data_IF_152676085345
#
_entry.id   IF_152676085345
#
_cell.length_a   1.000
_cell.length_b   1.000
_cell.length_c   1.000
_cell.angle_alpha   90.00
_cell.angle_beta   90.00
_cell.angle_gamma   90.00
#
_symmetry.space_group_name_H-M   'P 1'
#
loop_
_entity.id
_entity.type
_entity.pdbx_description
1 polymer ?
#
# COMPACT_ATOMS: atom_id res chain seq x y z
N UNK A 1 -31.57 26.84 7.27
CA UNK A 1 -30.83 27.42 6.16
C UNK A 1 -31.46 26.65 4.43
N UNK A 2 -32.45 27.54 3.84
CA UNK A 2 -32.98 27.52 3.06
C UNK A 2 -32.39 26.53 1.63
N UNK A 3 -32.92 25.20 1.54
CA UNK A 3 -32.54 24.42 0.34
C UNK A 3 -33.19 25.21 -0.84
N UNK A 4 -33.00 26.03 -1.55
CA UNK A 4 -33.45 26.87 -2.63
C UNK A 4 -33.14 25.73 -3.92
N UNK A 5 -34.00 24.24 -4.21
CA UNK A 5 -33.75 23.33 -5.60
C UNK A 5 -34.32 24.02 -6.89
N UNK A 6 -33.27 24.56 -6.99
CA UNK A 6 -33.58 24.88 -9.00
C UNK A 6 -34.04 23.53 -8.86
N UNK A 7 -34.75 23.23 -10.79
CA UNK A 7 -35.31 22.05 -11.37
C UNK A 7 -33.68 21.30 -11.59
N UNK A 8 -34.15 20.09 -10.95
CA UNK A 8 -33.19 19.09 -12.01
C UNK A 8 -32.78 18.70 -13.16
N UNK A 9 -31.32 19.47 -13.73
CA UNK A 9 -31.60 19.08 -14.93
C UNK A 9 -30.21 17.91 -15.72
N UNK A 10 -31.60 16.70 -16.25
CA UNK A 10 -31.02 15.99 -17.42
C UNK A 10 -31.10 16.13 -18.72
N UNK A 11 -29.51 15.62 -18.91
CA UNK A 11 -29.15 15.86 -20.18
C UNK A 11 -29.08 13.89 -21.15
N UNK A 12 -29.71 13.99 -21.66
CA UNK A 12 -29.86 12.96 -22.35
C UNK A 12 -28.68 12.47 -23.37
N UNK A 13 -28.27 13.19 -24.35
CA UNK A 13 -27.67 13.44 -25.33
C UNK A 13 -26.27 14.69 -25.01
N UNK A 14 -25.33 15.22 -24.77
CA UNK A 14 -24.91 16.63 -25.02
C UNK A 14 -23.47 17.29 -26.19
N UNK A 15 -24.01 17.92 -26.91
CA UNK A 15 -22.83 18.88 -27.66
C UNK A 15 -21.71 19.33 -27.09
N UNK A 16 -20.60 19.77 -27.07
CA UNK A 16 -18.96 19.70 -26.71
C UNK A 16 -18.99 21.02 -25.59
N UNK A 17 -19.30 21.02 -24.63
CA UNK A 17 -19.73 22.07 -23.30
C UNK A 17 -18.11 23.09 -23.04
N UNK A 18 -18.35 24.11 -22.66
CA UNK A 18 -17.70 25.55 -22.17
C UNK A 18 -17.85 24.71 -20.96
N UNK A 19 -18.91 25.66 -20.30
CA UNK A 19 -19.21 25.52 -18.45
C UNK A 19 -20.63 24.92 -18.69
N UNK A 20 -21.02 23.89 -17.66
CA UNK A 20 -22.16 23.39 -17.17
C UNK A 20 -22.11 23.88 -15.75
N UNK A 21 -22.47 25.51 -14.80
CA UNK A 21 -23.08 25.35 -14.13
C UNK A 21 -24.80 25.13 -13.52
N UNK A 22 -25.21 24.68 -12.39
CA UNK A 22 -26.61 24.17 -12.29
C UNK A 22 -26.87 23.74 -11.18
N UNK A 23 -27.81 23.46 -10.67
CA UNK A 23 -28.44 22.59 -9.59
C UNK A 23 -27.57 21.12 -9.92
N UNK A 24 -28.67 20.19 -9.22
CA UNK A 24 -28.46 18.66 -9.43
C UNK A 24 -28.60 18.70 -11.05
N UNK A 25 -27.18 18.01 -11.37
CA UNK A 25 -27.39 17.45 -12.88
C UNK A 25 -27.20 16.01 -13.02
N UNK A 26 -27.81 15.63 -14.04
CA UNK A 26 -27.48 13.97 -14.41
C UNK A 26 -27.61 13.93 -16.14
N UNK A 27 -26.38 13.40 -16.11
CA UNK A 27 -26.09 12.96 -17.85
C UNK A 27 -25.77 12.02 -18.29
N UNK A 28 -26.82 11.40 -19.19
CA UNK A 28 -26.65 9.82 -19.86
C UNK A 28 -25.55 9.73 -20.78
N UNK A 29 -25.31 10.54 -22.00
CA UNK A 29 -23.92 10.32 -22.59
C UNK A 29 -23.49 11.66 -22.64
N UNK A 30 -22.33 12.12 -22.71
CA UNK A 30 -21.33 13.59 -22.65
C UNK A 30 -20.89 13.75 -23.91
N UNK A 31 -20.43 14.58 -24.53
CA UNK A 31 -19.34 15.36 -25.53
C UNK A 31 -18.42 15.75 -24.72
N UNK A 32 -17.00 16.07 -25.00
CA UNK A 32 -16.39 16.34 -24.13
C UNK A 32 -16.62 17.82 -23.51
N UNK A 33 -16.04 18.13 -22.16
CA UNK A 33 -16.92 19.05 -21.27
C UNK A 33 -15.36 19.58 -20.66
N UNK A 34 -15.37 21.58 -20.76
CA UNK A 34 -14.04 21.78 -20.07
C UNK A 34 -14.53 22.27 -18.38
N UNK A 35 -15.43 22.45 -17.83
CA UNK A 35 -16.34 22.81 -16.67
C UNK A 35 -17.43 22.37 -16.71
N UNK A 36 -17.53 21.40 -15.11
CA UNK A 36 -18.38 21.29 -14.33
C UNK A 36 -19.08 21.68 -13.26
N UNK A 37 -20.14 22.51 -12.59
CA UNK A 37 -20.49 23.08 -11.75
C UNK A 37 -21.62 22.95 -10.83
N UNK A 38 -22.22 21.99 -9.59
CA UNK A 38 -23.29 21.65 -9.33
C UNK A 38 -23.38 21.18 -8.01
N UNK A 39 -24.42 20.66 -6.74
CA UNK A 39 -24.45 20.25 -5.67
C UNK A 39 -24.28 19.12 -6.10
N UNK A 40 -25.44 17.92 -6.88
CA UNK A 40 -24.93 16.73 -7.43
C UNK A 40 -24.52 16.24 -8.62
N UNK A 41 -23.58 15.90 -8.88
CA UNK A 41 -23.11 15.71 -10.64
C UNK A 41 -23.22 14.31 -10.98
N UNK A 42 -24.05 13.71 -11.75
CA UNK A 42 -24.02 12.13 -11.91
C UNK A 42 -23.76 12.48 -13.46
N UNK A 43 -23.08 11.16 -13.61
CA UNK A 43 -22.91 10.89 -15.20
C UNK A 43 -22.63 9.10 -15.26
N UNK A 44 -23.69 9.17 -16.54
CA UNK A 44 -23.34 7.10 -17.09
C UNK A 44 -22.45 6.98 -18.27
N UNK A 45 -22.48 7.96 -18.79
CA UNK A 45 -21.41 7.77 -19.90
C UNK A 45 -20.76 9.09 -20.76
N UNK A 46 -19.34 9.52 -20.35
CA UNK A 46 -18.63 10.74 -20.64
C UNK A 46 -17.72 10.45 -21.53
N UNK A 47 -17.63 12.06 -22.23
CA UNK A 47 -16.28 11.90 -23.17
C UNK A 47 -14.93 12.63 -22.23
N UNK A 48 -14.00 12.99 -22.67
CA UNK A 48 -13.00 14.05 -21.90
C UNK A 48 -13.61 14.68 -20.81
N UNK A 49 -12.93 14.97 -19.98
CA UNK A 49 -12.88 16.77 -19.01
C UNK A 49 -12.41 16.76 -18.16
N UNK A 50 -12.22 18.20 -18.36
CA UNK A 50 -11.06 18.96 -17.96
C UNK A 50 -11.17 19.48 -16.17
N UNK A 51 -12.15 19.74 -15.71
CA UNK A 51 -12.78 20.36 -14.74
C UNK A 51 -14.06 19.88 -14.42
N UNK A 52 -14.48 19.08 -12.95
CA UNK A 52 -15.61 18.87 -12.32
C UNK A 52 -15.43 19.31 -10.39
N UNK A 53 -16.14 20.18 -10.10
CA UNK A 53 -16.34 20.31 -8.95
C UNK A 53 -18.06 20.30 -8.39
N UNK A 54 -18.07 20.04 -6.98
CA UNK A 54 -19.32 19.65 -6.55
C UNK A 54 -19.26 18.98 -5.12
N UNK A 55 -20.02 19.21 -4.14
CA UNK A 55 -20.35 18.29 -2.89
C UNK A 55 -20.78 16.73 -3.39
N UNK A 56 -21.31 16.54 -4.45
CA UNK A 56 -21.38 14.24 -4.68
C UNK A 56 -21.62 14.32 -6.14
N UNK A 57 -20.19 13.71 -6.35
CA UNK A 57 -19.67 13.67 -8.05
C UNK A 57 -19.74 11.80 -8.41
N UNK A 58 -20.51 11.47 -8.97
CA UNK A 58 -20.95 9.87 -9.26
C UNK A 58 -20.48 9.45 -10.44
N UNK A 59 -19.50 8.94 -11.07
CA UNK A 59 -19.17 8.65 -11.93
C UNK A 59 -19.49 7.14 -12.60
N UNK A 60 -20.40 6.61 -13.60
CA UNK A 60 -20.72 5.25 -14.17
C UNK A 60 -18.94 4.60 -15.12
N UNK A 61 -19.29 5.86 -15.86
CA UNK A 61 -18.34 5.16 -17.01
C UNK A 61 -17.60 6.20 -17.85
N UNK A 62 -16.40 6.56 -17.29
CA UNK A 62 -15.54 7.99 -17.78
C UNK A 62 -14.33 7.97 -18.38
N UNK A 63 -14.18 8.47 -19.92
CA UNK A 63 -13.56 8.55 -20.57
C UNK A 63 -11.99 9.93 -19.61
N UNK A 64 -10.93 9.87 -20.07
CA UNK A 64 -9.82 10.82 -19.32
C UNK A 64 -10.24 12.22 -18.71
N UNK A 65 -9.42 12.27 -17.65
CA UNK A 65 -10.25 13.50 -17.02
C UNK A 65 -8.83 14.28 -16.39
N UNK A 66 -8.82 15.34 -16.46
CA UNK A 66 -7.59 16.45 -15.52
C UNK A 66 -7.75 16.40 -14.64
N UNK A 67 -8.75 17.13 -14.29
CA UNK A 67 -9.12 17.64 -12.87
C UNK A 67 -10.58 17.40 -12.02
N UNK A 68 -10.49 16.21 -11.02
CA UNK A 68 -12.45 16.38 -10.05
C UNK A 68 -12.17 16.30 -8.65
N UNK A 69 -12.70 17.40 -7.78
CA UNK A 69 -12.51 18.11 -6.46
C UNK A 69 -14.36 18.16 -5.85
N UNK A 70 -14.54 17.64 -4.56
CA UNK A 70 -15.75 17.35 -4.01
C UNK A 70 -15.46 16.60 -2.88
N UNK A 71 -16.22 16.89 -1.35
CA UNK A 71 -16.46 15.93 -0.60
C UNK A 71 -16.72 14.45 -1.04
N UNK A 72 -17.30 14.28 -1.62
CA UNK A 72 -18.17 13.02 -1.96
C UNK A 72 -17.95 12.49 -3.58
N UNK A 73 -16.85 11.53 -3.99
CA UNK A 73 -16.31 11.39 -5.09
C UNK A 73 -16.33 9.61 -5.62
N UNK A 74 -17.41 9.18 -5.99
CA UNK A 74 -17.37 8.00 -6.69
C UNK A 74 -17.25 7.45 -7.80
N UNK A 75 -16.47 6.38 -8.43
CA UNK A 75 -16.03 5.96 -10.01
C UNK A 75 -16.32 4.51 -10.26
N UNK A 76 -17.23 4.12 -10.80
CA UNK A 76 -17.57 2.87 -11.11
C UNK A 76 -16.08 2.73 -12.33
N UNK A 77 -16.18 2.88 -13.46
CA UNK A 77 -15.47 2.69 -14.47
C UNK A 77 -14.66 3.89 -15.41
N UNK A 78 -13.08 3.70 -14.82
CA UNK A 78 -12.65 5.16 -15.29
C UNK A 78 -11.40 4.97 -16.07
N UNK A 79 -11.26 5.89 -17.13
CA UNK A 79 -10.07 5.88 -17.87
C UNK A 79 -8.88 6.88 -17.52
N UNK A 80 -7.82 7.37 -17.57
CA UNK A 80 -6.71 8.19 -17.04
C UNK A 80 -7.39 9.10 -16.59
N UNK A 81 -6.63 9.58 -15.34
CA UNK A 81 -6.83 10.69 -14.50
C UNK A 81 -5.39 11.51 -14.03
N UNK A 82 -5.80 12.73 -14.00
CA UNK A 82 -4.64 13.40 -13.67
C UNK A 82 -4.59 14.07 -12.07
N UNK A 83 -5.37 14.30 -11.68
CA UNK A 83 -5.37 14.65 -10.32
C UNK A 83 -7.29 14.68 -9.57
N UNK A 84 -7.61 14.16 -8.37
CA UNK A 84 -8.54 13.73 -7.82
C UNK A 84 -8.43 13.88 -6.12
N UNK A 85 -9.08 15.03 -5.74
CA UNK A 85 -8.88 15.75 -4.12
C UNK A 85 -10.72 15.81 -3.48
N UNK A 86 -10.69 15.41 -2.69
CA UNK A 86 -11.69 15.33 -1.00
C UNK A 86 -11.51 14.21 -0.21
N UNK A 87 -12.56 14.91 0.68
CA UNK A 87 -12.82 13.60 2.09
C UNK A 87 -13.36 12.71 1.47
N UNK A 88 -13.94 11.93 0.21
CA UNK A 88 -14.06 10.49 0.37
C UNK A 88 -14.29 10.03 -0.76
N UNK A 89 -13.40 9.45 -1.48
CA UNK A 89 -12.82 8.67 -2.53
C UNK A 89 -12.52 7.49 -2.70
N UNK A 90 -13.78 6.95 -3.49
CA UNK A 90 -14.01 5.44 -3.78
C UNK A 90 -13.98 5.12 -5.15
N UNK A 91 -13.79 4.49 -5.49
CA UNK A 91 -12.85 3.53 -6.80
C UNK A 91 -12.96 2.18 -6.82
N UNK A 92 -14.17 1.49 -7.71
CA UNK A 92 -13.91 0.57 -8.10
C UNK A 92 -13.47 -0.04 -9.37
N UNK A 93 -12.91 0.49 -10.41
CA UNK A 93 -12.27 -0.22 -11.42
C UNK A 93 -11.17 1.30 -12.12
N UNK A 94 -10.34 1.47 -12.31
CA UNK A 94 -9.57 2.94 -12.44
C UNK A 94 -8.46 1.97 -13.21
N UNK A 95 -7.64 2.86 -14.41
CA UNK A 95 -6.90 3.04 -14.85
C UNK A 95 -6.13 4.20 -15.12
N UNK A 96 -5.03 4.75 -15.47
CA UNK A 96 -4.08 4.70 -14.51
C UNK A 96 -4.42 5.97 -14.40
N UNK A 97 -3.48 6.27 -12.84
CA UNK A 97 -4.05 7.89 -12.01
C UNK A 97 -2.85 8.77 -12.10
N UNK A 98 -2.01 9.91 -11.85
CA UNK A 98 -1.35 10.54 -11.13
C UNK A 98 -1.50 11.23 -9.81
N UNK A 99 -2.51 11.49 -9.11
CA UNK A 99 -2.55 12.15 -8.17
C UNK A 99 -3.28 11.69 -7.41
N UNK A 100 -3.73 11.60 -6.03
CA UNK A 100 -5.18 11.44 -5.32
C UNK A 100 -4.94 11.52 -4.13
N UNK A 101 -5.63 12.93 -3.27
CA UNK A 101 -5.63 13.21 -2.26
C UNK A 101 -6.78 13.44 -1.47
N UNK A 102 -6.48 12.93 -0.31
CA UNK A 102 -8.26 12.68 0.50
C UNK A 102 -7.79 12.08 1.89
N UNK A 103 -8.77 12.40 2.96
CA UNK A 103 -9.26 11.84 4.61
C UNK A 103 -9.11 10.39 3.98
N UNK A 104 -10.46 10.39 3.22
CA UNK A 104 -10.63 8.18 3.17
C UNK A 104 -10.28 8.12 1.33
N UNK A 105 -9.45 7.11 1.47
CA UNK A 105 -9.14 6.79 -0.41
C UNK A 105 -9.54 5.40 -0.11
N UNK A 106 -11.03 4.42 -0.86
CA UNK A 106 -10.42 3.15 -1.28
C UNK A 106 -11.37 2.85 -2.95
N UNK A 107 -9.93 1.61 -3.17
CA UNK A 107 -9.67 1.31 -4.17
C UNK A 107 -9.48 -0.47 -4.09
N UNK A 108 -11.15 -0.52 -5.22
CA UNK A 108 -11.42 -2.05 -5.19
C UNK A 108 -10.37 -2.49 -6.78
N UNK A 109 -10.01 -1.89 -7.55
CA UNK A 109 -8.78 -2.63 -8.30
C UNK A 109 -8.67 -1.55 -9.43
N UNK A 110 -7.29 -1.29 -9.20
CA UNK A 110 -6.54 0.20 -9.66
C UNK A 110 -5.81 -0.31 -10.44
N UNK A 111 -5.03 0.27 -11.92
CA UNK A 111 -3.62 0.14 -12.16
C UNK A 111 -3.09 1.54 -12.54
N UNK A 112 -2.00 1.59 -13.06
CA UNK A 112 -0.54 2.40 -12.40
C UNK A 112 -1.12 3.66 -11.72
N UNK A 113 -0.58 3.71 -10.52
CA UNK A 113 -0.55 5.22 -9.56
C UNK A 113 0.50 5.56 -9.63
N UNK A 114 0.77 7.16 -9.48
CA UNK A 114 2.37 7.42 -9.16
C UNK A 114 2.09 8.04 -7.77
N UNK A 115 0.78 8.91 -7.01
CA UNK A 115 0.79 9.35 -6.08
C UNK A 115 -0.02 9.23 -4.89
N UNK A 116 -0.33 8.70 -4.45
CA UNK A 116 -1.62 8.74 -3.18
C UNK A 116 -1.36 9.19 -2.01
N UNK A 117 -1.73 10.36 -1.04
CA UNK A 117 -1.93 11.40 -0.04
C UNK A 117 -2.60 10.73 0.87
N UNK A 118 -3.02 10.82 2.19
CA UNK A 118 -4.55 10.60 2.73
C UNK A 118 -4.00 9.97 4.15
N UNK A 119 -4.82 10.23 5.14
CA UNK A 119 -5.38 9.52 6.83
C UNK A 119 -4.98 8.06 6.48
N UNK A 120 -6.21 7.86 5.78
CA UNK A 120 -7.05 6.35 5.55
C UNK A 120 -7.42 6.53 4.12
N UNK A 121 -6.11 4.88 3.82
CA UNK A 121 -5.89 4.40 2.28
C UNK A 121 -5.82 2.72 2.41
N UNK A 122 -7.04 2.35 1.60
CA UNK A 122 -7.48 1.37 1.59
C UNK A 122 -7.70 0.59 -0.22
N UNK A 123 -6.90 -0.53 -0.12
CA UNK A 123 -6.16 -1.02 -1.53
C UNK A 123 -6.71 -2.26 -1.71
N UNK A 124 -7.89 -3.09 -2.14
CA UNK A 124 -8.15 -4.27 -2.38
C UNK A 124 -7.06 -5.07 -3.38
N UNK A 125 -7.13 -4.40 -4.56
CA UNK A 125 -6.56 -4.96 -5.74
C UNK A 125 -5.53 -3.83 -6.66
N UNK A 126 -4.17 -3.86 -6.53
CA UNK A 126 -3.74 -2.85 -7.22
C UNK A 126 -2.42 -3.49 -7.82
N UNK A 127 -2.06 -2.79 -8.98
CA UNK A 127 -0.72 -3.04 -10.08
C UNK A 127 -0.42 -1.19 -10.80
N UNK A 128 0.77 -1.41 -10.73
CA UNK A 128 1.96 -0.75 -10.17
C UNK A 128 1.33 0.16 -8.89
N UNK A 129 2.67 1.18 -8.37
CA UNK A 129 2.55 1.89 -7.17
C UNK A 129 4.05 2.67 -6.94
N UNK A 130 3.97 4.20 -7.36
CA UNK A 130 5.19 4.76 -7.54
C UNK A 130 5.34 5.04 -5.90
N UNK A 131 4.41 6.07 -5.12
CA UNK A 131 4.48 6.48 -3.83
C UNK A 131 2.78 6.35 -3.13
N UNK A 132 3.02 6.45 -1.76
CA UNK A 132 1.76 6.42 -1.52
C UNK A 132 2.67 7.00 0.58
N UNK A 133 1.56 7.89 0.45
CA UNK A 133 1.75 8.39 1.90
C UNK A 133 0.63 8.46 2.77
N UNK A 134 0.43 8.29 4.46
CA UNK A 134 -0.63 8.56 4.95
C UNK A 134 -0.63 7.44 6.50
N UNK A 135 -1.08 8.00 7.64
CA UNK A 135 -1.53 7.48 8.61
C UNK A 135 -1.38 5.79 8.71
N UNK A 136 -2.88 5.60 8.09
CA UNK A 136 -3.25 4.30 8.08
C UNK A 136 -3.29 3.27 6.28
N UNK A 137 -2.80 2.82 6.02
CA UNK A 137 -2.31 2.18 4.45
C UNK A 137 -2.51 0.51 4.96
N UNK A 138 -3.62 -0.03 4.29
CA UNK A 138 -3.84 -1.08 4.08
C UNK A 138 -4.36 -2.01 3.17
N UNK A 139 -3.33 -3.00 2.24
CA UNK A 139 -3.11 -3.21 1.28
C UNK A 139 -3.37 -4.40 0.95
N UNK A 140 -4.94 -5.25 0.32
CA UNK A 140 -5.11 -7.04 0.39
C UNK A 140 -4.14 -8.00 -0.85
N UNK A 141 -3.94 -7.08 -2.16
CA UNK A 141 -3.49 -7.47 -3.14
C UNK A 141 -2.49 -6.57 -3.62
N UNK A 142 -0.99 -6.38 -3.80
CA UNK A 142 -0.24 -5.67 -4.13
C UNK A 142 0.29 -6.05 -5.40
N UNK A 143 0.80 -5.39 -5.98
CA UNK A 143 2.04 -5.62 -7.02
C UNK A 143 3.04 -4.24 -8.23
N UNK A 144 3.64 -4.44 -8.06
CA UNK A 144 4.80 -3.43 -7.47
C UNK A 144 4.34 -2.58 -6.78
N UNK A 145 5.10 -2.00 -5.73
CA UNK A 145 5.35 -0.70 -5.18
C UNK A 145 7.17 0.02 -4.90
N UNK A 146 7.05 0.84 -5.08
CA UNK A 146 8.15 1.92 -4.82
C UNK A 146 8.35 2.53 -3.56
N UNK A 147 7.90 3.27 -3.34
CA UNK A 147 8.32 4.05 -1.85
C UNK A 147 6.61 3.86 -1.26
N UNK A 148 6.32 3.39 0.48
CA UNK A 148 5.03 3.14 0.75
C UNK A 148 5.90 4.58 2.68
N UNK A 149 4.89 5.47 2.80
CA UNK A 149 5.60 5.66 3.90
C UNK A 149 4.34 5.64 4.88
N UNK A 150 3.82 5.51 6.17
CA UNK A 150 2.80 6.07 6.96
C UNK A 150 3.26 5.40 8.46
N UNK A 151 2.85 5.55 9.60
CA UNK A 151 2.70 5.04 11.02
C UNK A 151 2.33 3.71 10.89
N UNK A 152 0.97 3.47 10.54
CA UNK A 152 0.56 2.24 10.25
C UNK A 152 0.34 1.61 9.08
N UNK A 153 0.89 0.63 8.98
CA UNK A 153 1.15 -0.14 7.28
C UNK A 153 0.87 -1.86 7.09
N UNK A 154 -0.25 -2.28 6.88
CA UNK A 154 -0.60 -3.31 6.29
C UNK A 154 -0.96 -4.08 5.25
N UNK A 155 -0.18 -5.25 5.14
CA UNK A 155 0.00 -6.01 3.74
C UNK A 155 -0.27 -7.61 3.87
N UNK A 156 -1.49 -7.49 3.32
CA UNK A 156 -2.10 -9.35 3.23
C UNK A 156 -1.38 -10.04 2.16
N UNK A 157 -1.17 -9.77 0.56
CA UNK A 157 -0.49 -10.28 0.03
C UNK A 157 0.51 -9.20 -1.39
N UNK A 158 1.51 -8.78 -0.85
CA UNK A 158 2.46 -8.30 -1.62
C UNK A 158 3.65 -8.69 -2.96
N UNK A 159 4.01 -8.15 -3.86
CA UNK A 159 5.14 -8.45 -4.79
C UNK A 159 5.75 -7.24 -5.07
N UNK A 160 7.05 -7.10 -5.83
CA UNK A 160 7.74 -6.87 -4.85
C UNK A 160 7.67 -5.47 -4.70
N UNK A 161 8.41 -5.34 -3.44
CA UNK A 161 8.71 -3.69 -2.79
C UNK A 161 10.15 -2.82 -2.99
N UNK A 162 10.37 -2.15 -2.47
CA UNK A 162 11.31 -1.14 -3.17
C UNK A 162 11.76 -0.61 -1.78
N UNK A 163 11.22 0.31 -0.95
CA UNK A 163 11.03 0.90 0.29
C UNK A 163 9.84 1.04 0.72
N UNK A 164 9.66 0.81 2.33
CA UNK A 164 8.54 1.01 2.86
C UNK A 164 9.44 1.18 4.52
N UNK A 165 8.59 2.65 4.76
CA UNK A 165 8.95 3.45 6.65
C UNK A 165 7.71 3.39 7.02
N UNK A 166 7.79 3.04 8.63
CA UNK A 166 6.67 3.27 8.90
C UNK A 166 6.83 3.56 10.76
N UNK A 167 5.74 3.35 11.44
CA UNK A 167 5.61 2.92 12.95
C UNK A 167 5.76 1.48 12.67
N UNK A 168 4.43 1.24 12.74
CA UNK A 168 3.87 -0.39 12.76
C UNK A 168 3.88 -0.61 11.33
N UNK A 169 4.63 -2.47 11.29
CA UNK A 169 4.56 -2.97 9.66
C UNK A 169 4.23 -4.18 9.83
N UNK A 170 3.60 -4.32 9.72
CA UNK A 170 2.74 -6.14 9.09
C UNK A 170 2.48 -6.30 7.73
N UNK A 171 3.53 -7.70 7.80
CA UNK A 171 3.40 -8.52 6.31
C UNK A 171 3.00 -9.69 6.71
N UNK A 172 1.47 -10.21 6.13
CA UNK A 172 0.94 -11.58 6.10
C UNK A 172 2.02 -12.78 4.58
N UNK A 173 1.64 -11.91 3.53
CA UNK A 173 2.42 -13.24 2.62
C UNK A 173 3.53 -11.75 2.06
N UNK A 174 4.53 -11.94 1.53
CA UNK A 174 5.26 -10.81 0.91
C UNK A 174 6.06 -12.03 -0.12
N UNK A 175 6.53 -10.83 -1.01
CA UNK A 175 7.30 -11.53 -2.55
C UNK A 175 8.60 -9.93 -2.23
N UNK A 176 9.96 -10.16 -3.08
CA UNK A 176 10.89 -9.65 -2.76
C UNK A 176 10.86 -7.60 -2.32
N UNK A 177 11.44 -7.61 -1.50
CA UNK A 177 11.60 -6.53 -0.54
C UNK A 177 13.41 -5.79 -0.66
N UNK A 178 13.26 -4.58 -0.31
CA UNK A 178 14.11 -4.08 -1.00
C UNK A 178 15.03 -3.40 1.04
N UNK A 179 14.19 -2.45 0.85
CA UNK A 179 14.52 -1.50 1.88
C UNK A 179 13.33 -1.37 3.24
N UNK A 180 12.97 -1.74 4.44
CA UNK A 180 11.90 -1.80 5.28
C UNK A 180 12.50 -1.04 6.55
N UNK A 181 12.10 0.04 7.04
CA UNK A 181 12.27 0.48 8.28
C UNK A 181 11.25 0.81 9.16
N UNK A 182 11.42 0.85 10.75
CA UNK A 182 9.88 1.22 11.62
C UNK A 182 10.71 0.94 12.96
N UNK A 183 10.23 1.12 14.14
CA UNK A 183 10.19 0.59 15.34
C UNK A 183 9.69 -0.73 15.56
N UNK A 184 8.46 -0.86 15.05
CA UNK A 184 7.75 -2.18 14.96
C UNK A 184 7.63 -2.75 13.87
N UNK A 185 7.81 -4.05 13.14
CA UNK A 185 8.32 -4.65 11.91
C UNK A 185 8.04 -6.53 12.09
N UNK A 186 6.60 -6.74 11.70
CA UNK A 186 6.37 -7.91 11.70
C UNK A 186 6.02 -8.69 10.30
N UNK A 187 6.39 -10.29 10.40
CA UNK A 187 6.74 -10.91 9.19
C UNK A 187 6.28 -11.91 8.90
N UNK A 188 4.86 -12.41 8.52
CA UNK A 188 4.39 -13.73 8.82
C UNK A 188 5.27 -14.71 7.87
N UNK A 189 4.91 -14.19 6.51
CA UNK A 189 5.61 -15.34 5.53
C UNK A 189 6.33 -14.62 4.38
N UNK A 190 7.61 -14.51 4.22
CA UNK A 190 8.08 -13.39 3.62
C UNK A 190 8.96 -14.49 2.51
N UNK A 191 9.52 -13.68 1.11
CA UNK A 191 10.57 -14.16 0.08
C UNK A 191 11.62 -13.22 -0.20
N UNK A 192 12.61 -13.01 -0.60
CA UNK A 192 13.99 -12.59 -0.15
C UNK A 192 13.99 -10.83 0.28
N UNK A 193 14.21 -10.73 1.23
CA UNK A 193 15.05 -9.38 1.90
C UNK A 193 16.56 -8.78 1.25
N UNK A 194 16.13 -7.45 1.01
CA UNK A 194 17.92 -7.20 1.15
C UNK A 194 18.35 -6.03 2.02
N UNK A 195 17.67 -5.43 3.40
CA UNK A 195 17.70 -4.72 4.52
C UNK A 195 16.61 -4.51 5.38
N UNK A 196 16.47 -4.78 6.32
CA UNK A 196 15.52 -4.74 7.29
C UNK A 196 15.77 -3.67 8.57
N UNK A 197 15.83 -2.88 8.89
CA UNK A 197 16.25 -2.00 10.18
C UNK A 197 14.89 -1.21 11.36
N UNK A 198 14.76 -1.75 12.94
CA UNK A 198 14.25 -1.17 13.48
C UNK A 198 14.32 -1.91 14.94
N UNK A 199 14.18 -0.83 16.27
CA UNK A 199 13.57 -1.44 17.48
C UNK A 199 13.22 -3.35 17.42
N UNK A 200 12.32 -3.57 16.85
CA UNK A 200 11.62 -4.82 17.17
C UNK A 200 11.40 -5.08 15.83
N UNK A 201 11.92 -6.72 15.71
CA UNK A 201 11.76 -7.27 13.98
C UNK A 201 11.36 -8.57 14.01
N UNK A 202 9.89 -8.96 14.18
CA UNK A 202 9.84 -10.70 14.34
C UNK A 202 9.68 -10.99 12.86
N UNK A 203 9.43 -12.73 12.86
CA UNK A 203 9.60 -13.05 12.09
C UNK A 203 9.04 -14.73 12.04
N UNK A 204 7.94 -14.93 11.54
CA UNK A 204 7.41 -16.27 11.70
C UNK A 204 8.23 -17.38 10.60
N UNK A 205 7.72 -16.92 9.28
CA UNK A 205 8.44 -17.85 7.71
C UNK A 205 9.17 -17.30 6.80
N UNK A 206 10.31 -17.13 6.94
CA UNK A 206 10.93 -16.59 5.85
C UNK A 206 12.30 -17.41 5.31
N UNK A 207 12.41 -16.22 4.01
CA UNK A 207 13.32 -17.12 2.68
C UNK A 207 14.09 -15.71 2.25
N UNK A 208 15.35 -16.33 1.62
CA UNK A 208 16.75 -15.29 2.31
C UNK A 208 16.63 -13.49 2.26
N UNK A 209 17.54 -13.77 3.01
CA UNK A 209 17.88 -12.54 3.93
C UNK A 209 19.10 -11.90 3.82
N UNK A 210 19.25 -10.58 3.42
CA UNK A 210 20.55 -9.67 3.24
C UNK A 210 20.15 -8.59 4.47
N UNK A 211 21.10 -8.55 5.63
CA UNK A 211 21.25 -7.13 6.59
C UNK A 211 19.63 -7.10 7.09
N UNK A 212 20.12 -7.35 8.40
CA UNK A 212 19.01 -6.83 9.09
C UNK A 212 19.90 -6.41 10.78
N UNK A 213 19.11 -5.01 11.34
CA UNK A 213 20.02 -4.26 12.00
C UNK A 213 18.81 -3.87 13.28
N UNK A 214 18.88 -3.81 14.46
CA UNK A 214 17.87 -3.47 15.47
C UNK A 214 18.02 -4.24 16.83
N UNK A 215 18.00 -4.07 17.95
CA UNK A 215 18.25 -4.44 19.36
C UNK A 215 17.47 -5.67 19.67
N UNK A 216 16.05 -5.81 18.97
CA UNK A 216 15.17 -6.99 19.53
C UNK A 216 15.05 -7.47 18.38
N UNK A 217 15.50 -8.77 17.76
CA UNK A 217 15.38 -9.04 16.53
C UNK A 217 15.01 -11.61 16.63
N UNK A 218 13.46 -11.35 16.39
CA UNK A 218 12.94 -13.00 16.75
C UNK A 218 12.29 -13.50 15.56
N UNK A 219 13.02 -14.73 15.71
CA UNK A 219 12.83 -15.84 14.49
C UNK A 219 12.59 -17.41 14.93
N UNK A 220 11.00 -17.42 14.43
CA UNK A 220 10.43 -18.74 14.15
C UNK A 220 11.38 -19.72 13.34
N UNK A 221 11.00 -19.59 11.93
CA UNK A 221 11.35 -20.69 11.03
C UNK A 221 12.24 -19.48 9.47
N UNK A 222 13.46 -19.97 9.72
CA UNK A 222 14.42 -18.88 8.84
C UNK A 222 15.26 -20.19 7.47
N UNK A 223 15.65 -19.42 6.69
CA UNK A 223 16.50 -19.99 5.75
C UNK A 223 17.18 -18.70 4.46
N UNK A 224 17.73 -19.24 3.69
CA UNK A 224 19.43 -18.49 4.54
C UNK A 224 19.28 -17.19 5.25
N UNK A 225 20.41 -16.60 5.54
CA UNK A 225 20.27 -15.19 6.00
C UNK A 225 21.90 -14.71 5.85
N UNK A 226 22.07 -13.29 5.71
CA UNK A 226 23.43 -12.79 5.38
C UNK A 226 23.79 -11.43 6.15
N UNK A 227 24.39 -11.24 6.99
CA UNK A 227 24.96 -10.13 8.08
C UNK A 227 23.67 -9.93 8.67
N UNK A 228 23.92 -9.95 10.60
CA UNK A 228 22.67 -9.73 11.15
C UNK A 228 23.81 -8.88 11.93
N UNK A 229 22.93 -8.02 12.71
CA UNK A 229 24.12 -7.34 14.11
C UNK A 229 22.95 -6.34 15.13
N UNK A 230 22.92 -6.88 16.69
CA UNK A 230 22.78 -6.02 17.49
C UNK A 230 22.38 -6.82 18.78
N UNK A 231 21.89 -6.26 19.72
CA UNK A 231 22.15 -7.09 21.08
C UNK A 231 21.39 -7.74 22.31
N UNK A 232 20.31 -8.43 21.18
CA UNK A 232 19.89 -9.65 21.55
C UNK A 232 19.04 -10.50 20.78
N UNK A 233 19.41 -11.36 20.39
CA UNK A 233 18.70 -11.99 18.88
C UNK A 233 18.10 -13.35 19.08
N UNK A 234 16.86 -13.76 19.03
CA UNK A 234 16.74 -15.17 19.43
C UNK A 234 16.02 -16.45 18.55
N UNK A 235 16.16 -17.49 18.20
CA UNK A 235 15.71 -18.05 17.18
C UNK A 235 15.44 -19.80 17.30
N UNK A 236 13.64 -20.20 17.12
CA UNK A 236 14.11 -22.08 17.04
C UNK A 236 13.42 -22.17 15.85
N UNK A 237 13.86 -23.32 14.16
CA UNK A 237 15.14 -24.06 14.12
C UNK A 237 15.35 -23.69 12.83
N UNK A 238 16.59 -23.85 12.74
CA UNK A 238 17.28 -23.05 11.32
C UNK A 238 17.98 -23.65 10.66
N UNK A 239 18.93 -22.78 9.27
CA UNK A 239 20.25 -23.43 8.37
C UNK A 239 19.80 -22.72 7.50
N UNK A 240 20.65 -22.06 6.57
CA UNK A 240 22.22 -21.56 7.40
C UNK A 240 22.38 -20.37 7.32
N UNK A 241 23.55 -19.61 7.72
CA UNK A 241 23.96 -18.03 8.41
C UNK A 241 25.11 -17.78 8.03
N UNK A 242 25.56 -16.31 7.18
CA UNK A 242 26.86 -15.67 7.70
C UNK A 242 26.88 -14.28 6.88
N UNK A 243 26.76 -13.63 8.03
CA UNK A 243 27.65 -14.04 9.52
C UNK A 243 26.94 -12.69 10.79
N UNK A 244 27.52 -12.66 12.02
CA UNK A 244 26.81 -12.19 12.67
C UNK A 244 27.58 -11.68 14.05
N UNK A 245 26.99 -10.57 15.19
CA UNK A 245 27.86 -9.84 16.21
C UNK A 245 26.82 -9.77 16.81
N UNK A 246 27.26 -9.62 18.78
CA UNK A 246 26.29 -9.93 19.89
C UNK A 246 26.53 -8.61 20.40
N UNK A 247 26.07 -8.54 21.55
CA UNK A 247 26.05 -9.50 22.78
C UNK A 247 24.70 -9.59 23.46
N UNK A 248 23.97 -10.88 23.21
CA UNK A 248 24.16 -11.85 23.54
C UNK A 248 23.24 -12.56 22.92
N UNK A 249 22.74 -12.66 21.73
CA UNK A 249 22.05 -13.62 20.41
C UNK A 249 21.98 -15.31 20.85
N UNK A 250 20.36 -16.14 21.62
CA UNK A 250 20.46 -17.43 21.52
C UNK A 250 19.93 -17.98 20.31
N UNK A 251 20.36 -19.25 20.50
CA UNK A 251 19.91 -20.60 19.32
C UNK A 251 19.13 -21.77 20.07
N UNK A 252 18.31 -22.22 19.56
CA UNK A 252 18.36 -23.63 19.73
C UNK A 252 17.65 -24.36 18.09
N UNK A 253 18.02 -25.41 17.45
CA UNK A 253 18.99 -25.98 17.70
C UNK A 253 19.50 -25.72 16.31
N UNK A 254 19.77 -24.86 15.82
CA UNK A 254 21.36 -24.58 14.81
C UNK A 254 21.30 -25.04 13.33
N UNK A 255 22.18 -25.41 12.59
CA UNK A 255 23.98 -24.57 12.59
C UNK A 255 23.76 -23.89 11.12
N UNK A 256 24.95 -24.64 10.43
CA UNK A 256 26.42 -24.80 10.60
C UNK A 256 27.16 -23.76 10.89
N UNK A 257 26.47 -22.48 9.91
CA UNK A 257 26.90 -20.93 10.19
C UNK A 257 28.08 -20.66 9.50
N UNK A 258 28.84 -19.77 9.27
CA UNK A 258 30.33 -19.43 9.91
C UNK A 258 30.65 -18.07 9.98
N UNK A 259 30.80 -17.86 11.05
CA UNK A 259 31.22 -16.43 11.96
C UNK A 259 30.73 -15.55 12.81
N UNK A 260 29.58 -15.80 13.85
CA UNK A 260 29.24 -15.00 15.04
C UNK A 260 30.40 -14.51 15.92
N UNK A 261 29.99 -13.76 16.36
CA UNK A 261 31.35 -13.48 17.52
C UNK A 261 29.81 -12.56 19.18
N UNK A 262 30.68 -13.21 19.76
CA UNK A 262 29.64 -12.82 21.46
C UNK A 262 30.45 -11.39 22.27
N UNK A 263 30.55 -11.09 23.48
CA UNK A 263 30.73 -12.32 24.95
C UNK A 263 29.83 -13.62 24.71
N UNK A 264 28.20 -13.64 24.38
CA UNK A 264 27.61 -14.69 24.61
C UNK A 264 26.76 -14.81 23.45
N UNK A 265 26.90 -16.10 23.13
CA UNK A 265 25.92 -16.73 22.10
C UNK A 265 25.71 -18.20 22.40
N UNK A 266 24.34 -18.92 22.93
CA UNK A 266 24.58 -19.96 23.26
C UNK A 266 23.33 -20.81 22.53
N UNK A 267 23.96 -22.22 21.60
CA UNK A 267 22.99 -23.29 20.57
C UNK A 267 23.19 -24.18 21.61
N UNK A 268 22.31 -25.35 21.21
CA UNK A 268 22.29 -26.80 22.55
C UNK A 268 22.07 -27.67 21.20
N UNK A 269 22.14 -28.51 20.31
CA UNK A 269 21.88 -29.58 19.27
C UNK A 269 22.67 -31.15 20.24
N UNK A 270 21.57 -31.97 20.56
CA UNK A 270 21.61 -33.69 20.24
C UNK A 270 20.12 -34.04 20.04
N UNK A 271 20.52 -35.23 19.31
CA UNK A 271 19.32 -36.52 19.37
C UNK A 271 20.31 -37.60 18.25
N UNK A 272 21.26 -38.01 19.36
CA UNK A 272 21.76 -39.63 19.50
C UNK A 272 21.52 -40.52 19.95
N UNK A 273 20.39 -41.56 19.48
CA UNK A 273 20.53 -42.47 19.90
C UNK A 273 20.25 -43.60 19.09
N UNK A 274 21.92 -44.06 18.60
CA UNK A 274 21.11 -45.51 17.03
C UNK A 274 21.25 -46.50 17.79
N UNK A 275 20.37 -47.47 16.61
CA UNK A 275 19.91 -49.06 16.58
C UNK A 275 18.50 -48.96 15.78
N UNK A 276 18.03 -49.06 14.90
CA UNK A 276 18.99 -50.20 13.54
C UNK A 276 18.26 -49.75 12.24
#
# INVERSE_FOLDING_TARGET
MNNTSGPDIQFQKTRPMKNTPGPDIRFQKTRPMKNTRGPDIQFQKTRPMKNTRGPDIQFQKTRPMKNTSGPDIQFQKTRPMKNTSGPDIQFQKTRPMKNTSGPDIQFQKTRPMKNTSGPDIQFQKTRPMKNTRGPDIQFQKTRPMKNTSGPDIQFQKTRPMKNTRGADIQFQKTRPMKNTSGPDIQFQKTRPMKNTSGPDIQFQKTRPMKNTSGPDIQFQKTRPMKNTSGPDIQFQKTRPMKNTRGPDIQFQKTRPMKNTSGPDIWLHQKEDVCSS
#
